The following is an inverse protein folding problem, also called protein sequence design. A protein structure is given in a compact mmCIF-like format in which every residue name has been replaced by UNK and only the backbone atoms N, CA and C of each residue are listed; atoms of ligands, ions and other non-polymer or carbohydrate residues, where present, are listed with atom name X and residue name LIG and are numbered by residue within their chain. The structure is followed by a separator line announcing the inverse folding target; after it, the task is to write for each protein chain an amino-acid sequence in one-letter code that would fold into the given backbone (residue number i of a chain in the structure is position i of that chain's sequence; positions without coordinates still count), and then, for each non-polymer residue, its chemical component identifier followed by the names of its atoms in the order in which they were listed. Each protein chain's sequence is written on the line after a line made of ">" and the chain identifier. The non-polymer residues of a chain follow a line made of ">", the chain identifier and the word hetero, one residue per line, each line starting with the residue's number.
data_IF_678354355169
#
_entry.id   IF_678354355169
#
_cell.length_a   1.000
_cell.length_b   1.000
_cell.length_c   1.000
_cell.angle_alpha   90.00
_cell.angle_beta   90.00
_cell.angle_gamma   90.00
#
_symmetry.space_group_name_H-M   'P 1'
#
loop_
_entity.id
_entity.type
_entity.pdbx_description
1 polymer ?
#
# COMPACT_ATOMS: atom_id res chain seq x y z
N UNK A 1 -13.16 11.18 0.83
CA UNK A 1 -14.15 10.47 1.49
C UNK A 1 -13.60 8.80 1.03
N UNK A 2 -12.87 7.80 1.95
CA UNK A 2 -13.21 6.69 1.52
C UNK A 2 -14.18 5.85 1.70
N UNK A 3 -14.57 4.77 0.62
CA UNK A 3 -15.34 4.10 0.34
C UNK A 3 -15.12 2.57 0.21
N UNK A 4 -16.11 1.28 0.51
CA UNK A 4 -16.07 0.25 0.19
C UNK A 4 -17.23 0.11 -0.27
N UNK A 5 -17.29 -0.77 -1.18
CA UNK A 5 -18.52 -0.99 -2.08
C UNK A 5 -19.57 -0.37 -1.91
N UNK A 6 -19.22 1.11 -2.25
CA UNK A 6 -19.92 2.33 -2.45
C UNK A 6 -20.26 3.11 -1.43
N UNK A 7 -19.69 2.65 -0.24
CA UNK A 7 -20.59 2.95 1.18
C UNK A 7 -19.48 4.11 1.72
N UNK A 8 -19.20 4.69 2.51
CA UNK A 8 -18.48 5.53 3.67
C UNK A 8 -17.99 4.72 4.70
N UNK A 9 -16.85 4.39 4.76
CA UNK A 9 -16.49 3.98 6.06
C UNK A 9 -16.89 4.62 6.93
N UNK A 10 -17.17 3.90 8.12
CA UNK A 10 -17.65 4.47 9.37
C UNK A 10 -18.55 5.95 9.46
N UNK A 11 -19.52 5.39 8.51
CA UNK A 11 -21.19 6.36 8.15
C UNK A 11 -21.05 7.07 9.38
N UNK A 12 -21.29 7.80 9.53
CA UNK A 12 -21.69 8.68 11.01
C UNK A 12 -23.66 7.86 11.05
N UNK A 13 -23.91 7.32 11.65
CA UNK A 13 -25.23 6.92 12.14
C UNK A 13 -25.39 8.60 13.14
N UNK A 14 -26.36 9.11 12.42
CA UNK A 14 -27.15 10.17 13.44
C UNK A 14 -26.09 11.24 13.60
N UNK A 15 -26.57 12.50 12.97
CA UNK A 15 -26.32 13.64 12.50
C UNK A 15 -25.21 14.81 11.87
N UNK A 16 -25.18 15.03 11.04
CA UNK A 16 -23.95 15.85 10.45
C UNK A 16 -23.60 17.14 11.55
N UNK A 17 -22.15 16.02 12.01
CA UNK A 17 -21.04 17.25 12.75
C UNK A 17 -20.30 16.11 13.26
N UNK A 18 -18.86 15.92 12.26
CA UNK A 18 -17.68 15.47 13.01
C UNK A 18 -17.10 14.28 11.35
N UNK A 19 -16.57 14.96 10.41
CA UNK A 19 -15.58 14.30 9.80
C UNK A 19 -14.44 14.26 10.14
N UNK A 20 -14.25 14.43 11.48
CA UNK A 20 -13.13 14.89 12.26
C UNK A 20 -12.85 13.61 13.12
N UNK A 21 -13.53 12.87 13.38
CA UNK A 21 -13.10 12.07 14.56
C UNK A 21 -12.43 10.51 14.73
N UNK A 22 -12.55 9.97 13.20
CA UNK A 22 -12.27 8.40 13.31
C UNK A 22 -10.96 8.53 13.55
N UNK A 23 -9.88 7.70 13.96
CA UNK A 23 -8.94 7.43 14.68
C UNK A 23 -8.31 6.37 13.15
N UNK A 24 -7.00 6.46 12.77
CA UNK A 24 -6.30 5.18 12.18
C UNK A 24 -6.80 3.84 12.22
N UNK A 25 -6.45 3.43 14.00
CA UNK A 25 -6.93 2.56 14.65
C UNK A 25 -8.33 2.21 14.55
N UNK A 26 -9.73 2.54 14.46
CA UNK A 26 -10.91 2.57 14.56
C UNK A 26 -11.23 2.24 12.42
N UNK A 27 -10.87 2.69 11.93
CA UNK A 27 -10.81 2.37 10.52
C UNK A 27 -10.36 1.75 10.54
N UNK A 28 -8.82 0.89 10.11
CA UNK A 28 -8.07 -0.07 9.99
C UNK A 28 -9.16 -1.27 10.72
N UNK A 29 -9.66 -1.42 11.95
CA UNK A 29 -10.36 -2.70 12.62
C UNK A 29 -11.61 -2.75 11.92
N UNK A 30 -12.24 -1.54 11.33
CA UNK A 30 -13.33 -1.47 10.40
C UNK A 30 -13.24 -1.91 8.88
N UNK A 31 -11.94 -1.90 8.10
CA UNK A 31 -11.72 -2.48 7.13
C UNK A 31 -11.34 -3.75 7.00
N UNK A 32 -10.08 -4.45 8.03
CA UNK A 32 -10.05 -5.60 8.43
C UNK A 32 -11.27 -6.67 8.87
N UNK A 33 -12.33 -6.24 9.48
CA UNK A 33 -13.78 -6.76 9.22
C UNK A 33 -14.33 -6.51 8.37
N UNK A 34 -14.10 -6.03 7.33
CA UNK A 34 -15.23 -6.09 6.35
C UNK A 34 -14.98 -6.97 5.23
N UNK A 35 -16.40 -7.65 5.08
CA UNK A 35 -16.45 -8.74 4.32
C UNK A 35 -16.12 -8.73 2.86
N UNK A 36 -15.84 -8.05 1.90
CA UNK A 36 -15.77 -7.65 0.95
C UNK A 36 -14.13 -7.71 0.57
N UNK A 37 -13.54 -7.28 1.25
CA UNK A 37 -12.12 -6.65 1.39
C UNK A 37 -11.53 -8.15 1.82
N UNK A 38 -12.25 -8.28 2.78
CA UNK A 38 -11.27 -10.31 2.94
C UNK A 38 -11.61 -11.09 2.03
N UNK A 39 -12.82 -10.87 1.22
CA UNK A 39 -12.77 -11.82 -0.08
C UNK A 39 -11.67 -11.22 -1.41
N UNK A 40 -11.77 -10.15 -1.27
CA UNK A 40 -10.44 -9.42 -1.86
C UNK A 40 -9.39 -9.59 -1.76
N UNK A 41 -8.97 -9.71 -0.34
CA UNK A 41 -7.44 -10.41 0.01
C UNK A 41 -6.90 -11.62 -0.25
N UNK A 42 -8.60 -12.80 0.25
CA UNK A 42 -8.33 -13.69 -0.02
C UNK A 42 -8.14 -14.11 -1.30
N UNK A 43 -8.95 -13.48 -2.55
CA UNK A 43 -8.70 -13.66 -4.00
C UNK A 43 -7.12 -13.70 -4.42
N UNK A 44 -6.84 -12.24 -4.15
CA UNK A 44 -5.14 -12.05 -4.35
C UNK A 44 -4.20 -12.79 -3.73
N UNK A 45 -4.37 -13.05 -2.81
CA UNK A 45 -3.24 -14.30 -2.00
C UNK A 45 -3.53 -15.62 -2.76
N UNK A 46 -4.77 -15.96 -2.96
CA UNK A 46 -4.74 -16.97 -4.34
C UNK A 46 -4.51 -16.98 -5.67
N UNK A 47 -4.08 -15.75 -5.91
CA UNK A 47 -2.92 -15.58 -7.51
C UNK A 47 -2.01 -16.32 -7.50
N UNK A 48 -1.65 -16.66 -8.72
CA UNK A 48 -0.17 -17.34 -8.81
C UNK A 48 0.72 -15.69 -8.79
N UNK A 49 1.87 -15.57 -8.15
CA UNK A 49 3.28 -14.87 -8.50
C UNK A 49 3.38 -14.93 -9.82
N UNK A 50 3.92 -13.81 -10.25
CA UNK A 50 3.89 -13.50 -11.52
C UNK A 50 5.47 -13.06 -11.38
N UNK A 51 6.26 -13.62 -12.14
CA UNK A 51 7.63 -13.24 -12.38
C UNK A 51 8.09 -11.66 -13.39
N UNK A 52 8.51 -11.23 -13.13
CA UNK A 52 8.94 -9.94 -13.63
C UNK A 52 10.22 -9.89 -14.14
N UNK A 53 10.62 -10.29 -15.46
CA UNK A 53 12.27 -9.98 -16.15
C UNK A 53 12.08 -8.57 -17.37
N UNK A 54 13.21 -8.37 -17.06
CA UNK A 54 13.24 -7.71 -18.44
C UNK A 54 14.41 -7.63 -19.19
N UNK A 55 14.30 -7.32 -20.48
CA UNK A 55 15.99 -7.59 -21.36
C UNK A 55 15.34 -8.91 -22.64
N UNK A 56 13.73 -9.38 -22.97
CA UNK A 56 13.41 -10.28 -23.56
C UNK A 56 12.73 -9.12 -25.02
N UNK A 57 13.30 -9.51 -25.85
CA UNK A 57 12.48 -9.23 -26.67
C UNK A 57 10.72 -9.05 -26.74
N UNK A 58 9.49 -8.51 -26.67
CA UNK A 58 8.09 -8.65 -26.38
C UNK A 58 8.20 -8.38 -24.77
N UNK A 59 9.32 -8.20 -23.93
CA UNK A 59 9.21 -8.11 -22.54
C UNK A 59 8.33 -6.84 -22.37
N UNK A 60 7.16 -6.49 -21.13
CA UNK A 60 6.32 -5.39 -21.20
C UNK A 60 7.47 -4.27 -20.59
N UNK A 61 6.75 -3.31 -20.94
CA UNK A 61 7.24 -1.69 -20.38
C UNK A 61 6.90 -1.67 -18.95
N UNK A 62 7.93 -1.84 -18.11
CA UNK A 62 7.38 -2.11 -16.86
C UNK A 62 8.24 -0.91 -16.20
N UNK A 63 7.96 -0.62 -14.47
CA UNK A 63 8.43 0.47 -13.08
C UNK A 63 8.33 -0.52 -12.44
N UNK A 64 9.54 -0.39 -11.75
CA UNK A 64 9.65 -0.97 -10.60
C UNK A 64 10.08 0.43 -9.42
N UNK A 65 9.04 0.12 -8.82
CA UNK A 65 9.45 0.66 -7.67
C UNK A 65 10.19 0.73 -6.14
N UNK A 66 11.49 0.72 -5.77
CA UNK A 66 12.04 0.81 -4.48
C UNK A 66 10.90 1.15 -3.08
N UNK A 67 11.35 1.08 -1.95
CA UNK A 67 11.28 1.08 -0.98
C UNK A 67 11.36 3.02 -0.74
N UNK A 68 10.30 3.60 -0.20
CA UNK A 68 10.62 5.54 -0.62
C UNK A 68 10.44 5.61 -1.62
N UNK A 69 9.91 5.08 -2.95
CA UNK A 69 10.00 5.74 -4.09
C UNK A 69 8.05 5.69 -4.54
N UNK A 70 7.33 6.38 -5.22
CA UNK A 70 6.67 6.50 -5.84
C UNK A 70 6.94 6.78 -7.14
N UNK A 71 6.03 6.11 -7.79
CA UNK A 71 5.70 6.38 -9.59
C UNK A 71 4.77 6.73 -9.99
N UNK A 72 3.80 7.53 -10.80
CA UNK A 72 3.04 7.98 -11.59
C UNK A 72 2.85 7.50 -12.79
N UNK A 73 2.05 6.90 -13.59
CA UNK A 73 2.32 6.15 -14.94
C UNK A 73 1.21 6.13 -15.95
N UNK A 74 1.11 6.44 -17.29
CA UNK A 74 0.07 6.72 -18.00
C UNK A 74 0.00 5.17 -18.51
N UNK A 75 -1.53 4.35 -18.21
CA UNK A 75 -1.46 3.28 -19.68
C UNK A 75 -0.95 3.00 -20.70
N UNK A 76 -0.73 4.46 -21.77
CA UNK A 76 -0.40 4.24 -22.83
C UNK A 76 1.46 4.24 -23.16
N UNK A 77 1.73 4.03 -21.87
CA UNK A 77 2.98 4.31 -21.87
C UNK A 77 4.04 3.05 -21.14
N UNK A 78 2.99 2.71 -20.17
CA UNK A 78 3.71 1.68 -19.20
C UNK A 78 2.87 0.79 -19.15
N UNK A 79 3.01 -0.74 -19.23
CA UNK A 79 2.11 -1.78 -19.19
C UNK A 79 1.70 -1.84 -17.54
N UNK A 80 2.79 -2.07 -16.95
CA UNK A 80 2.84 -2.98 -15.62
C UNK A 80 3.89 -1.69 -14.74
N UNK A 81 3.27 -1.39 -13.70
CA UNK A 81 4.09 -0.80 -12.82
C UNK A 81 4.05 -1.24 -11.22
N UNK A 82 4.70 -1.74 -10.63
CA UNK A 82 5.01 -2.65 -9.21
C UNK A 82 6.04 -2.50 -8.10
N UNK A 83 5.76 -3.04 -7.40
CA UNK A 83 6.96 -3.26 -5.91
C UNK A 83 7.17 -4.41 -5.85
N UNK A 84 8.67 -4.63 -5.06
CA UNK A 84 8.35 -6.54 -4.04
C UNK A 84 9.44 -5.95 -3.14
N UNK A 85 9.53 -6.68 -2.33
CA UNK A 85 10.52 -6.85 -0.68
C UNK A 85 9.81 -6.14 0.05
N UNK A 86 8.62 -6.15 0.50
CA UNK A 86 7.91 -5.19 1.10
C UNK A 86 7.55 -6.21 2.53
N UNK A 87 8.25 -6.39 3.48
CA UNK A 87 8.44 -7.28 4.61
C UNK A 87 7.19 -6.33 5.57
N UNK A 88 7.68 -5.72 6.14
CA UNK A 88 6.78 -4.54 7.21
C UNK A 88 5.89 -3.39 6.55
N UNK A 89 6.81 -3.09 5.25
CA UNK A 89 6.71 -1.94 4.22
C UNK A 89 4.80 -2.20 4.06
N UNK A 90 4.11 -1.01 3.53
CA UNK A 90 2.88 -1.36 2.27
C UNK A 90 3.03 -0.54 1.03
N UNK A 91 2.60 -1.11 0.98
CA UNK A 91 2.18 -0.87 -1.16
C UNK A 91 1.47 0.11 -1.25
N UNK A 92 1.05 1.13 -2.01
CA UNK A 92 -0.38 1.86 -2.03
C UNK A 92 -0.54 1.65 -3.52
N UNK A 93 -1.37 1.47 -4.18
CA UNK A 93 -2.07 1.55 -5.35
C UNK A 93 -3.03 3.02 -5.55
N UNK A 94 -3.09 3.67 -6.09
CA UNK A 94 -4.43 4.76 -6.76
C UNK A 94 -4.53 4.78 -7.54
N UNK A 95 -5.43 4.70 -8.46
CA UNK A 95 -5.45 4.46 -9.97
C UNK A 95 -6.71 5.65 -10.08
N UNK A 96 -6.60 6.54 -11.19
CA UNK A 96 -7.60 7.14 -11.50
C UNK A 96 -8.68 6.35 -12.61
N UNK A 97 -10.28 5.84 -11.74
CA UNK A 97 -10.96 5.25 -12.34
C UNK A 97 -11.45 5.94 -14.13
N UNK A 98 -11.03 7.36 -14.44
CA UNK A 98 -11.83 7.57 -15.29
C UNK A 98 -10.32 7.24 -16.72
N UNK A 99 -9.09 8.22 -16.23
CA UNK A 99 -7.81 8.03 -17.28
C UNK A 99 -7.13 7.01 -17.14
N UNK A 100 -7.26 5.82 -16.09
CA UNK A 100 -6.05 4.95 -15.57
C UNK A 100 -4.80 5.20 -16.04
N UNK A 101 -4.69 6.63 -15.35
CA UNK A 101 -3.55 7.06 -14.49
C UNK A 101 -2.97 6.26 -13.23
N UNK A 102 -2.32 5.81 -12.62
CA UNK A 102 -1.64 5.07 -12.20
C UNK A 102 -0.68 5.42 -11.24
N UNK A 103 -0.76 5.62 -9.59
CA UNK A 103 0.03 5.50 -8.57
C UNK A 103 0.24 4.57 -7.89
N UNK A 104 1.64 3.76 -8.16
CA UNK A 104 2.31 2.80 -6.96
C UNK A 104 3.06 3.67 -6.35
N UNK A 105 3.31 3.65 -4.96
CA UNK A 105 4.56 3.34 -3.84
C UNK A 105 4.64 2.84 -2.77
N UNK A 106 6.33 2.45 -2.39
CA UNK A 106 6.37 1.63 -1.20
C UNK A 106 6.73 2.59 -0.14
N UNK A 107 5.81 2.05 0.71
CA UNK A 107 5.70 3.22 2.29
C UNK A 107 6.32 2.42 3.19
N UNK A 108 7.52 2.95 3.92
CA UNK A 108 8.02 2.78 5.02
C UNK A 108 8.13 2.87 6.47
N UNK A 109 7.28 4.28 6.44
CA UNK A 109 7.31 5.17 7.33
C UNK A 109 5.95 6.23 7.87
N UNK A 110 5.52 6.24 8.95
CA UNK A 110 4.28 6.53 8.91
C UNK A 110 4.19 8.41 8.57
N UNK A 111 5.80 8.92 8.92
CA UNK A 111 5.48 10.35 8.52
C UNK A 111 5.84 10.92 7.52
N UNK A 112 5.83 10.19 6.53
CA UNK A 112 6.05 10.50 5.59
C UNK A 112 4.60 10.35 4.84
N UNK A 113 3.47 9.67 4.77
CA UNK A 113 2.17 9.03 4.40
C UNK A 113 2.11 10.39 3.60
N UNK A 114 2.00 11.19 4.14
CA UNK A 114 0.67 12.32 4.37
C UNK A 114 1.78 13.57 3.08
N UNK A 115 2.50 13.59 3.40
CA UNK A 115 3.04 13.85 1.86
C UNK A 115 3.47 13.21 0.56
N UNK A 116 3.59 11.92 0.76
CA UNK A 116 3.70 10.98 -0.60
C UNK A 116 2.59 10.88 -0.75
N UNK A 117 1.20 10.66 -0.12
CA UNK A 117 -0.15 10.83 -0.93
C UNK A 117 -0.29 11.94 -1.67
N UNK A 118 -0.17 12.96 -0.82
CA UNK A 118 -0.20 14.75 -1.51
C UNK A 118 -0.08 14.49 -3.11
N UNK A 119 2.01 14.17 -2.75
CA UNK A 119 2.49 14.50 -4.32
C UNK A 119 2.13 13.56 -5.54
N UNK A 120 1.19 12.16 -4.94
CA UNK A 120 0.68 11.05 -5.94
C UNK A 120 -0.12 11.71 -6.64
N UNK A 121 -1.09 12.03 -5.23
CA UNK A 121 -2.51 12.74 -6.03
C UNK A 121 -2.49 13.76 -6.73
N UNK A 122 -1.17 15.02 -6.73
CA UNK A 122 -0.95 15.95 -7.58
C UNK A 122 -0.84 15.81 -8.63
N UNK A 123 -0.43 14.13 -9.42
CA UNK A 123 0.32 13.72 -10.82
C UNK A 123 -0.54 12.83 -11.20
N UNK A 124 -1.98 12.07 -10.90
CA UNK A 124 -2.89 11.65 -10.99
C UNK A 124 -4.05 12.16 -11.93
N UNK A 125 -4.16 13.98 -11.82
CA UNK A 125 -4.82 14.51 -12.43
C UNK A 125 -6.23 15.02 -11.55
N UNK A 126 -6.40 16.15 -12.09
CA UNK A 126 -7.77 16.68 -10.78
C UNK A 126 -8.94 16.70 -11.85
N UNK A 127 -9.82 15.49 -11.55
CA UNK A 127 -10.58 15.42 -13.09
C UNK A 127 -12.07 15.38 -12.09
N UNK A 128 -11.76 15.49 -11.10
CA UNK A 128 -12.93 14.92 -10.42
C UNK A 128 -13.78 13.11 -10.34
N UNK A 129 -12.71 12.47 -10.93
CA UNK A 129 -12.90 11.36 -11.08
C UNK A 129 -12.56 10.24 -9.55
N UNK A 130 -13.49 9.70 -8.89
CA UNK A 130 -12.87 8.42 -8.17
C UNK A 130 -11.87 8.08 -8.17
N UNK A 131 -10.99 8.04 -7.20
CA UNK A 131 -9.60 6.88 -7.51
C UNK A 131 -9.71 5.45 -6.61
N UNK A 132 -9.66 4.36 -7.50
CA UNK A 132 -9.51 3.03 -6.97
C UNK A 132 -7.77 3.06 -6.23
N UNK A 133 -8.50 2.37 -4.72
CA UNK A 133 -6.86 2.26 -4.08
C UNK A 133 -6.81 0.74 -3.62
N UNK A 134 -5.95 0.46 -3.40
CA UNK A 134 -5.32 -0.78 -3.42
C UNK A 134 -3.88 -0.82 -2.35
N UNK A 135 -4.28 -1.34 -1.34
CA UNK A 135 -2.88 -1.58 0.10
C UNK A 135 -3.38 -2.82 0.31
N UNK A 136 -1.37 -3.15 0.39
CA UNK A 136 -0.95 -4.13 0.09
C UNK A 136 0.72 -4.64 0.64
N UNK A 137 0.87 -5.70 1.70
CA UNK A 137 2.04 -5.19 1.90
C UNK A 137 1.96 -5.37 3.27
N UNK A 138 3.05 -5.56 4.32
CA UNK A 138 2.97 -5.64 6.20
C UNK A 138 2.74 -6.83 6.55
N UNK A 139 2.50 -7.03 7.90
CA UNK A 139 1.95 -8.06 8.42
C UNK A 139 2.19 -7.55 9.94
N UNK A 140 0.93 -8.76 10.06
CA UNK A 140 1.10 -8.70 12.18
C UNK A 140 2.29 -8.64 12.66
N UNK A 141 3.68 -7.69 12.91
CA UNK A 141 4.86 -7.88 13.12
C UNK A 141 4.90 -7.30 14.74
N UNK A 142 4.09 -6.89 15.24
CA UNK A 142 3.65 -6.65 16.51
C UNK A 142 4.08 -7.78 17.13
N UNK A 143 5.40 -7.93 17.87
CA UNK A 143 5.75 -8.49 19.54
C UNK A 143 5.82 -8.01 20.27
N UNK A 144 5.52 -8.72 21.16
CA UNK A 144 4.80 -8.36 22.83
C UNK A 144 6.02 -8.44 23.53
N UNK A 145 6.76 -7.06 23.32
CA UNK A 145 7.80 -7.02 24.27
C UNK A 145 7.67 -6.38 25.80
N UNK A 146 7.86 -6.76 27.05
CA UNK A 146 7.77 -6.46 28.25
C UNK A 146 8.94 -6.10 28.48
N UNK A 147 9.04 -4.46 28.83
CA UNK A 147 10.02 -3.40 28.76
C UNK A 147 9.46 -3.01 30.59
N UNK A 148 11.09 -3.21 31.09
CA UNK A 148 10.77 -2.93 32.73
C UNK A 148 11.76 -1.72 32.55
N UNK A 149 10.77 -0.44 33.31
CA UNK A 149 11.30 0.60 32.78
C UNK A 149 10.79 0.99 34.27
N UNK A 150 11.57 1.73 35.45
CA UNK A 150 11.50 2.09 36.83
C UNK A 150 10.25 0.99 37.30
N UNK A 151 10.36 -0.27 37.98
CA UNK A 151 9.34 -1.24 38.38
C UNK A 151 8.08 -1.40 37.78
N UNK A 152 7.50 -0.66 36.77
CA UNK A 152 6.12 -0.67 36.37
C UNK A 152 6.85 -2.25 35.32
N UNK A 153 6.11 -2.91 35.01
CA UNK A 153 5.74 -3.73 33.51
C UNK A 153 4.84 -2.90 32.64
N UNK A 154 5.42 -2.45 31.69
CA UNK A 154 4.91 -1.95 30.38
C UNK A 154 5.06 -2.89 29.28
N UNK A 155 3.54 -3.66 28.93
CA UNK A 155 3.77 -4.20 27.31
C UNK A 155 3.45 -3.13 26.23
N UNK A 156 4.50 -3.04 25.99
CA UNK A 156 4.85 -2.44 24.24
C UNK A 156 5.01 -3.20 23.41
N UNK A 157 3.37 -3.24 22.82
CA UNK A 157 3.69 -3.54 21.58
C UNK A 157 4.46 -2.89 20.69
N UNK A 158 5.47 -3.64 19.72
CA UNK A 158 6.08 -2.61 19.23
C UNK A 158 6.04 -3.27 17.67
N UNK A 159 5.66 -2.71 16.88
CA UNK A 159 5.35 -3.38 15.48
C UNK A 159 5.26 -2.28 14.37
N UNK A 160 5.73 -2.43 13.36
CA UNK A 160 5.91 -1.21 12.56
C UNK A 160 4.65 -1.21 11.19
N UNK A 161 4.31 -2.30 10.81
CA UNK A 161 3.40 -2.61 9.85
C UNK A 161 1.85 -1.34 10.57
N UNK A 162 1.13 -2.31 11.45
CA UNK A 162 0.08 -1.38 12.21
C UNK A 162 0.14 -0.02 12.34
N UNK A 163 0.91 0.37 13.01
CA UNK A 163 1.41 2.37 13.04
C UNK A 163 0.97 2.25 11.38
N UNK A 164 2.20 2.09 10.18
CA UNK A 164 2.23 2.66 9.17
C UNK A 164 1.04 2.53 8.36
N UNK A 165 0.36 1.80 8.39
CA UNK A 165 -1.55 1.27 7.84
C UNK A 165 -2.21 2.26 8.64
N UNK A 166 -2.38 2.28 9.60
CA UNK A 166 -3.27 3.41 10.57
C UNK A 166 -3.21 4.67 9.87
N UNK A 167 -1.88 5.36 9.63
CA UNK A 167 -1.77 6.46 8.97
C UNK A 167 -2.05 6.50 7.72
N UNK A 168 -2.04 5.70 6.55
CA UNK A 168 -2.20 5.64 5.37
C UNK A 168 -3.85 5.85 5.12
N UNK A 169 -4.59 4.48 6.27
CA UNK A 169 -6.03 4.69 5.93
C UNK A 169 -6.35 6.18 6.23
N UNK A 170 -5.73 6.70 7.78
CA UNK A 170 -6.58 7.97 8.03
C UNK A 170 -6.39 8.93 7.41
N UNK A 171 -4.90 9.25 6.19
CA UNK A 171 -5.21 10.15 5.71
C UNK A 171 -5.53 10.07 4.22
N UNK A 172 -6.25 8.87 3.96
CA UNK A 172 -7.14 8.39 2.70
C UNK A 172 -8.24 8.87 3.16
N UNK A 173 -8.64 8.55 4.50
CA UNK A 173 -9.96 8.81 5.18
C UNK A 173 -10.34 10.92 5.01
N UNK A 174 -9.50 11.31 5.66
CA UNK A 174 -9.51 12.43 5.92
C UNK A 174 -9.32 13.46 4.67
N UNK A 175 -9.34 12.95 3.40
CA UNK A 175 -8.84 13.67 2.19
C UNK A 175 -10.27 13.91 1.43
N UNK A 176 -10.53 15.20 0.60
CA UNK A 176 -11.25 15.36 0.25
C UNK A 176 -11.30 14.62 -0.96
N UNK A 177 -10.63 14.12 -1.74
CA UNK A 177 -11.06 13.19 -2.86
C UNK A 177 -11.67 12.02 -2.05
N UNK A 178 -12.44 11.41 -3.64
CA UNK A 178 -12.77 10.03 -3.52
C UNK A 178 -12.19 9.21 -3.68
N UNK A 179 -12.45 8.01 -2.61
CA UNK A 179 -11.32 6.68 -2.93
C UNK A 179 -12.11 5.62 -2.42
N UNK A 180 -11.98 4.54 -3.52
CA UNK A 180 -12.63 3.65 -3.63
C UNK A 180 -11.69 2.14 -3.39
N UNK A 181 -12.06 1.76 -2.01
CA UNK A 181 -10.53 1.07 -1.72
C UNK A 181 -11.19 -0.58 -1.87
N UNK A 182 -10.49 -0.78 -2.85
CA UNK A 182 -10.83 -2.04 -3.64
C UNK A 182 -10.08 -3.75 -3.01
N UNK A 183 -9.04 -3.24 -2.08
CA UNK A 183 -8.04 -4.53 -1.79
C UNK A 183 -7.45 -3.91 -0.66
N UNK A 184 -7.53 -4.48 0.17
CA UNK A 184 -6.73 -4.35 2.17
C UNK A 184 -5.93 -5.72 2.34
N UNK A 185 -5.65 -6.27 1.68
CA UNK A 185 -4.46 -7.21 1.88
C UNK A 185 -2.87 -6.65 2.97
N UNK A 186 -3.57 -6.20 3.86
CA UNK A 186 -2.79 -5.73 4.85
C UNK A 186 -2.56 -6.73 6.43
N UNK A 187 -1.26 -6.55 7.26
CA UNK A 187 -1.74 -6.78 8.71
C UNK A 187 -1.98 -8.60 8.43
N UNK A 188 -3.32 -8.68 9.47
CA UNK A 188 -3.73 -9.75 9.84
C UNK A 188 -3.83 -10.68 8.35
N UNK A 189 -4.93 -9.84 7.68
CA UNK A 189 -5.18 -10.20 6.25
C UNK A 189 -4.01 -10.79 4.91
N UNK A 190 -2.90 -10.17 5.44
CA UNK A 190 -1.61 -10.60 4.97
C UNK A 190 -0.47 -11.33 5.68
N UNK A 191 -0.43 -12.01 6.88
CA UNK A 191 0.01 -12.99 7.97
C UNK A 191 0.01 -13.83 7.30
N UNK A 192 0.89 -15.04 7.36
CA UNK A 192 0.74 -16.64 7.84
C UNK A 192 1.67 -16.39 8.79
N UNK A 193 2.10 -18.02 9.15
CA UNK A 193 2.91 -18.46 10.17
C UNK A 193 3.44 -19.68 10.16
N UNK A 194 5.10 -19.28 9.90
CA UNK A 194 5.84 -20.71 9.79
C UNK A 194 5.85 -21.61 10.25
N UNK A 195 6.69 -22.79 10.30
CA UNK A 195 6.83 -23.69 11.35
C UNK A 195 7.17 -23.73 12.36
N UNK A 196 7.98 -22.58 12.32
CA UNK A 196 8.80 -22.61 14.18
C UNK A 196 7.46 -21.24 14.49
N UNK A 197 6.61 -20.77 14.01
CA UNK A 197 5.53 -20.13 15.22
C UNK A 197 5.59 -18.75 14.69
N UNK A 198 6.42 -18.49 13.66
CA UNK A 198 6.74 -16.65 13.43
C UNK A 198 5.88 -16.30 12.68
N UNK A 199 5.36 -15.08 12.67
CA UNK A 199 4.76 -14.50 11.60
C UNK A 199 5.40 -14.09 10.64
N UNK A 200 5.08 -13.80 9.24
CA UNK A 200 5.61 -13.87 7.83
C UNK A 200 4.56 -13.11 6.94
N UNK A 201 4.50 -12.12 6.02
CA UNK A 201 3.77 -11.38 4.93
C UNK A 201 4.06 -13.22 4.51
N UNK A 202 2.27 -12.70 3.48
CA UNK A 202 1.82 -13.67 2.51
C UNK A 202 2.58 -13.60 1.28
N UNK A 203 2.39 -11.85 0.69
CA UNK A 203 1.93 -10.84 -0.49
C UNK A 203 3.53 -10.08 0.38
N UNK A 204 4.29 -10.08 -0.22
CA UNK A 204 5.80 -9.12 -0.52
C UNK A 204 6.14 -8.37 -1.57
N UNK A 205 5.52 -8.75 -2.77
CA UNK A 205 5.19 -8.05 -4.17
C UNK A 205 4.08 -8.07 -4.58
N UNK A 206 3.94 -7.15 -5.62
CA UNK A 206 2.75 -7.07 -6.64
C UNK A 206 3.13 -6.05 -7.64
N UNK A 207 2.21 -6.30 -8.95
CA UNK A 207 2.03 -5.82 -9.63
C UNK A 207 0.92 -5.57 -10.43
N UNK A 208 0.34 -3.93 -10.70
CA UNK A 208 -0.76 -3.31 -11.36
C UNK A 208 -0.80 -3.62 -13.30
N UNK A 209 -1.75 -4.15 -13.57
CA UNK A 209 -1.54 -3.76 -14.84
C UNK A 209 -2.38 -2.46 -15.43
N UNK A 210 -1.49 -1.84 -15.49
CA UNK A 210 -2.37 -0.33 -15.93
C UNK A 210 -3.54 -0.11 -17.47
N UNK A 211 -3.49 -1.18 -17.79
CA UNK A 211 -4.40 -0.86 -18.60
C UNK A 211 -6.37 -1.13 -18.13
N UNK A 212 -5.94 -1.95 -17.12
CA UNK A 212 -6.99 -2.48 -16.47
C UNK A 212 -7.12 -2.42 -14.81
N UNK A 213 -6.10 -1.76 -14.49
CA UNK A 213 -6.23 -1.79 -13.19
C UNK A 213 -5.97 -2.94 -11.69
N UNK A 214 -5.87 -4.28 -13.29
CA UNK A 214 -5.52 -5.67 -12.13
C UNK A 214 -4.53 -5.44 -11.29
N UNK A 215 -4.61 -6.02 -10.20
CA UNK A 215 -3.21 -6.32 -9.13
C UNK A 215 -3.07 -7.53 -9.18
N UNK A 216 -1.77 -8.06 -9.27
CA UNK A 216 -1.74 -9.26 -8.92
C UNK A 216 -0.26 -9.82 -7.90
N UNK A 217 -0.01 -10.72 -7.36
CA UNK A 217 0.99 -11.02 -6.81
C UNK A 217 2.09 -10.73 -7.34
N UNK A 218 3.71 -10.62 -7.27
CA UNK A 218 4.64 -10.59 -8.08
C UNK A 218 5.88 -10.16 -7.72
N UNK A 219 7.17 -10.72 -8.50
CA UNK A 219 8.22 -10.41 -8.07
C UNK A 219 9.36 -10.24 -8.92
N UNK A 220 10.22 -9.35 -8.76
CA UNK A 220 11.18 -9.02 -9.63
C UNK A 220 12.32 -9.61 -9.96
N UNK A 221 12.90 -10.17 -11.05
CA UNK A 221 14.14 -10.48 -10.93
C UNK A 221 15.50 -9.00 -11.36
N UNK A 222 16.44 -9.17 -11.17
CA UNK A 222 17.31 -7.87 -10.79
C UNK A 222 17.68 -7.50 -11.89
N UNK A 223 17.20 -7.57 -13.04
CA UNK A 223 17.43 -7.11 -14.14
C UNK A 223 15.81 -6.06 -14.54
N UNK A 224 15.24 -6.37 -13.86
CA UNK A 224 14.09 -5.79 -13.73
C UNK A 224 13.33 -4.56 -13.02
N UNK A 225 14.42 -4.56 -12.03
CA UNK A 225 14.58 -3.35 -11.23
C UNK A 225 15.81 -2.23 -12.00
N UNK A 226 15.67 -2.43 -12.88
CA UNK A 226 16.57 -0.93 -13.31
C UNK A 226 15.66 0.23 -14.02
N UNK A 227 15.76 1.20 -14.40
CA UNK A 227 17.50 1.67 -14.09
C UNK A 227 18.01 1.69 -13.05
N UNK A 228 19.02 1.85 -12.62
CA UNK A 228 20.43 2.58 -11.80
C UNK A 228 19.94 1.76 -10.18
N UNK A 229 19.31 0.80 -9.56
CA UNK A 229 19.18 0.36 -8.90
C UNK A 229 19.78 0.64 -7.62
N UNK A 230 21.31 0.38 -7.73
CA UNK A 230 22.10 0.57 -6.78
C UNK A 230 22.36 1.62 -6.54
N UNK A 231 22.60 3.32 -7.74
CA UNK A 231 22.12 4.70 -6.97
C UNK A 231 20.40 4.66 -6.36
N UNK A 232 19.75 4.20 -6.82
CA UNK A 232 18.29 4.57 -6.24
C UNK A 232 18.21 4.08 -5.00
N UNK A 233 18.49 2.88 -4.71
CA UNK A 233 18.82 1.98 -3.25
C UNK A 233 19.99 3.17 -2.25
N UNK A 234 20.26 3.42 -2.93
CA UNK A 234 21.71 4.25 -1.55
C UNK A 234 20.95 5.71 -1.95
N UNK A 235 20.63 6.09 -2.44
CA UNK A 235 19.56 7.40 -2.15
C UNK A 235 18.71 7.48 -1.21
N UNK A 236 17.70 6.37 -1.12
CA UNK A 236 16.65 5.49 0.14
C UNK A 236 17.29 5.60 1.20
N UNK A 237 18.71 4.89 1.58
CA UNK A 237 18.82 5.12 2.89
C UNK A 237 20.08 6.15 3.36
N UNK A 238 19.85 7.16 2.09
CA UNK A 238 20.44 8.18 3.41
C UNK A 238 19.28 9.37 3.07
N UNK A 239 18.37 9.54 2.39
CA UNK A 239 17.62 10.17 2.44
C UNK A 239 16.07 9.86 3.33
N UNK A 240 15.37 10.93 4.44
CA UNK A 240 14.42 11.16 5.01
C UNK A 240 12.62 11.78 4.08
N UNK A 241 12.88 11.14 2.89
CA UNK A 241 11.96 11.88 1.78
C UNK A 241 11.60 11.13 0.66
N UNK A 242 10.17 10.42 0.16
CA UNK A 242 9.74 9.92 -1.07
C UNK A 242 10.63 10.15 -2.25
N UNK A 243 11.48 9.66 -2.72
CA UNK A 243 11.42 10.73 -4.02
C UNK A 243 10.42 9.79 -5.35
N UNK A 244 10.59 11.24 -6.43
CA UNK A 244 9.24 10.67 -7.08
C UNK A 244 10.34 10.11 -8.26
N UNK A 245 9.61 9.00 -8.97
CA UNK A 245 9.88 8.47 -10.45
C UNK A 245 9.18 9.17 -11.55
N UNK A 246 9.68 10.30 -12.35
CA UNK A 246 8.82 10.74 -13.53
C UNK A 246 9.17 10.07 -14.75
#
# INVERSE_FOLDING_TARGET
>A
MLLVDGEPVLSSAAGATSRTGATGMELVAALAGHPGLRDAADRIKAAPETRISAGQEGAPRHVYVFQREYATVDPARVELVGTDEATTCIGVVIRNNRTGMTSVSHMDFPKIVEGGLRQMLELLGDDNAPFDVHLIGGFSDASTKVVRSSGKKHVKQEGYSYPLCCKIVEVLHKSQQQFHLRTFCVLENNTATDSLGNALPVIGGFVVQTSSGVVTPASFDMNSRCPDEVVRRIRDARLGRYSILT
#
